data_IF_435119866419
#
_entry.id   IF_435119866419
#
_cell.length_a   1.000
_cell.length_b   1.000
_cell.length_c   1.000
_cell.angle_alpha   90.00
_cell.angle_beta   90.00
_cell.angle_gamma   90.00
#
_symmetry.space_group_name_H-M   'P 1'
#
loop_
_entity.id
_entity.type
_entity.pdbx_description
1 polymer ?
#
# COMPACT_ATOMS: atom_id res chain seq x y z
N UNK A 1 -19.09 23.08 3.41
CA UNK A 1 -17.79 22.84 4.05
C UNK A 1 -16.60 22.71 3.45
N UNK A 2 -15.26 23.16 4.46
CA UNK A 2 -13.90 22.18 4.17
C UNK A 2 -13.94 21.45 3.98
N UNK A 3 -13.69 20.19 3.29
CA UNK A 3 -12.99 18.79 3.18
C UNK A 3 -12.09 18.11 2.35
N UNK A 4 -11.05 19.19 3.06
CA UNK A 4 -9.52 18.63 1.94
C UNK A 4 -8.64 18.39 3.64
N UNK A 5 -7.66 17.84 3.18
CA UNK A 5 -6.76 16.94 3.96
C UNK A 5 -7.02 16.46 5.15
N UNK A 6 -6.11 15.36 4.92
CA UNK A 6 -6.36 14.19 5.60
C UNK A 6 -5.36 13.40 6.79
N UNK A 7 -4.18 14.63 6.65
CA UNK A 7 -2.86 13.88 7.63
C UNK A 7 -2.18 15.31 7.86
N UNK A 8 -1.74 15.65 8.64
CA UNK A 8 -0.71 16.92 9.43
C UNK A 8 0.68 16.53 10.01
N UNK A 9 1.62 17.27 9.95
CA UNK A 9 2.65 17.31 10.88
C UNK A 9 3.00 18.77 11.49
N UNK A 10 2.65 19.42 12.71
CA UNK A 10 2.97 20.50 13.36
C UNK A 10 3.53 20.51 14.86
N UNK A 11 2.80 20.97 15.72
CA UNK A 11 2.79 21.36 16.86
C UNK A 11 1.41 21.25 18.20
N UNK A 12 1.53 20.58 19.11
CA UNK A 12 0.05 20.79 19.98
C UNK A 12 0.40 21.85 20.91
N UNK A 13 -0.83 22.39 21.88
CA UNK A 13 -1.11 23.36 22.24
C UNK A 13 0.06 23.44 23.67
N UNK A 14 0.74 22.26 23.99
CA UNK A 14 1.96 22.02 24.81
C UNK A 14 2.90 22.26 24.30
N UNK A 15 3.21 22.58 22.72
CA UNK A 15 4.69 22.91 21.74
C UNK A 15 5.57 21.61 21.22
N UNK A 16 4.58 20.36 21.34
CA UNK A 16 5.24 19.35 21.86
C UNK A 16 5.35 18.98 19.87
N UNK A 17 6.23 18.35 18.83
CA UNK A 17 6.34 17.74 17.74
C UNK A 17 4.81 16.96 17.39
N UNK A 18 4.31 17.24 17.02
CA UNK A 18 2.94 15.71 16.93
C UNK A 18 3.20 16.24 15.12
N UNK A 19 2.40 14.59 14.75
CA UNK A 19 1.64 14.01 13.77
C UNK A 19 0.77 13.40 13.79
N UNK A 20 -0.42 13.36 13.03
CA UNK A 20 -1.62 12.75 13.02
C UNK A 20 -2.39 12.60 11.86
N UNK A 21 -3.64 11.86 11.70
CA UNK A 21 -4.28 11.64 10.86
C UNK A 21 -5.98 12.90 11.12
N UNK A 22 -6.38 12.99 10.03
CA UNK A 22 -7.71 13.52 10.40
C UNK A 22 -8.91 13.07 9.07
N UNK A 23 -10.31 13.05 9.47
CA UNK A 23 -11.74 12.61 8.63
C UNK A 23 -11.03 13.55 7.55
N UNK A 24 -11.53 14.98 7.53
CA UNK A 24 -11.14 15.94 6.96
C UNK A 24 -11.08 17.43 7.55
N UNK A 25 -10.28 17.99 7.09
CA UNK A 25 -10.07 19.68 7.09
C UNK A 25 -8.73 19.98 7.64
N UNK A 26 -7.69 18.83 7.02
CA UNK A 26 -6.50 18.87 7.64
C UNK A 26 -5.12 20.17 6.51
N UNK A 27 -6.20 20.36 5.55
CA UNK A 27 -4.99 21.30 4.88
C UNK A 27 -5.66 22.74 5.37
N UNK A 28 -5.55 23.20 6.71
CA UNK A 28 -5.85 24.11 7.90
C UNK A 28 -4.34 25.02 8.31
N UNK A 29 -4.48 26.28 9.20
CA UNK A 29 -3.39 26.45 9.89
C UNK A 29 -3.61 25.96 11.30
N UNK A 30 -4.58 25.58 11.88
CA UNK A 30 -5.01 25.13 12.94
C UNK A 30 -5.97 24.06 12.72
N UNK A 31 -5.88 22.56 13.63
CA UNK A 31 -6.83 21.54 13.26
C UNK A 31 -7.19 20.91 14.70
N UNK A 32 -8.59 20.41 14.84
CA UNK A 32 -8.62 19.77 16.00
C UNK A 32 -8.90 18.31 15.85
N UNK A 33 -7.70 17.76 16.60
CA UNK A 33 -7.11 16.11 16.23
C UNK A 33 -7.40 15.33 17.28
N UNK A 34 -8.47 14.01 17.21
CA UNK A 34 -8.64 12.89 18.17
C UNK A 34 -7.17 12.23 18.53
N UNK A 35 -6.90 12.79 19.93
CA UNK A 35 -5.77 11.95 20.68
C UNK A 35 -5.22 10.11 19.82
N UNK A 36 -6.40 9.70 20.33
CA UNK A 36 -6.03 8.33 19.20
C UNK A 36 -5.82 8.32 17.76
N UNK A 37 -5.69 9.24 17.07
CA UNK A 37 -5.06 9.46 15.81
C UNK A 37 -3.87 10.60 15.41
N UNK A 38 -3.46 10.98 17.05
CA UNK A 38 -1.65 11.78 16.93
C UNK A 38 -0.98 10.72 17.62
N UNK A 39 0.35 10.84 16.66
CA UNK A 39 1.59 10.59 17.16
C UNK A 39 2.78 11.46 17.42
N UNK A 40 3.68 11.55 18.45
CA UNK A 40 4.75 12.00 18.98
C UNK A 40 5.71 12.16 17.63
N UNK A 41 6.37 12.90 16.85
CA UNK A 41 7.22 12.81 16.24
C UNK A 41 8.27 13.03 16.35
N UNK A 42 9.05 11.81 15.96
CA UNK A 42 10.41 11.40 16.62
C UNK A 42 11.74 12.84 16.17
N UNK A 43 12.28 12.96 17.43
CA UNK A 43 13.24 13.78 17.40
C UNK A 43 14.42 14.06 16.18
N UNK A 44 14.56 12.91 15.42
CA UNK A 44 15.43 12.59 14.58
C UNK A 44 15.05 13.23 12.82
N UNK A 45 13.69 13.72 12.99
CA UNK A 45 12.56 13.46 11.46
C UNK A 45 12.77 14.81 12.06
N UNK A 46 12.09 15.51 10.40
CA UNK A 46 11.74 17.08 10.39
C UNK A 46 10.25 16.70 10.17
N UNK A 47 9.68 17.64 10.62
CA UNK A 47 7.71 17.97 10.41
C UNK A 47 7.76 17.43 8.89
N UNK A 48 8.45 18.00 7.87
CA UNK A 48 8.35 17.45 6.49
C UNK A 48 8.11 16.43 6.38
N UNK A 49 9.30 15.36 6.99
CA UNK A 49 9.38 13.89 7.09
C UNK A 49 8.11 13.31 7.52
N UNK A 50 8.04 14.00 8.62
CA UNK A 50 6.38 13.38 9.84
C UNK A 50 5.56 13.03 9.05
N UNK A 51 5.20 14.60 8.04
CA UNK A 51 3.69 14.60 7.54
C UNK A 51 3.40 13.29 6.30
N UNK A 52 4.71 12.80 5.96
CA UNK A 52 4.45 11.74 5.25
C UNK A 52 4.12 10.45 5.39
N UNK A 53 4.10 10.01 6.63
CA UNK A 53 3.76 8.86 7.23
C UNK A 53 2.67 8.51 7.87
N UNK A 54 1.12 9.02 8.28
CA UNK A 54 0.57 8.58 9.18
C UNK A 54 -0.61 8.17 8.31
N UNK A 55 -1.50 8.48 6.80
CA UNK A 55 -1.98 7.96 6.11
C UNK A 55 -1.52 6.88 5.14
N UNK A 56 -0.07 7.07 5.03
CA UNK A 56 0.59 5.60 4.35
C UNK A 56 0.27 4.51 4.99
N UNK A 57 1.18 5.19 5.77
CA UNK A 57 1.23 3.60 6.84
C UNK A 57 0.53 2.94 7.48
N UNK A 58 -0.58 3.85 8.00
CA UNK A 58 -1.45 3.29 8.59
C UNK A 58 -2.61 2.33 7.77
N UNK A 59 -2.72 2.95 6.37
CA UNK A 59 -2.83 1.96 5.24
C UNK A 59 -2.51 0.97 5.06
N UNK A 60 -1.05 0.31 4.89
CA UNK A 60 -0.55 -0.29 4.79
C UNK A 60 -0.75 -1.28 5.91
N UNK A 61 -0.45 -0.95 6.72
CA UNK A 61 -0.39 -1.30 8.02
C UNK A 61 -1.89 -2.60 8.20
N UNK A 62 -2.57 -1.59 8.48
CA UNK A 62 -4.13 -1.79 8.38
C UNK A 62 -4.51 -2.99 7.18
N UNK A 63 -4.01 -2.66 5.88
CA UNK A 63 -4.50 -3.81 5.05
C UNK A 63 -3.49 -5.32 5.03
N UNK A 64 -2.12 -4.78 5.30
CA UNK A 64 -1.50 -5.98 5.04
C UNK A 64 -1.71 -6.73 6.35
N UNK A 65 -1.54 -6.17 7.68
CA UNK A 65 -1.55 -6.91 8.92
C UNK A 65 -3.00 -7.14 9.58
N UNK A 66 -3.37 -6.20 10.13
CA UNK A 66 -4.71 -6.33 10.61
C UNK A 66 -5.83 -7.04 8.98
N UNK A 67 -5.55 -7.13 8.55
CA UNK A 67 -6.39 -7.62 7.33
C UNK A 67 -6.47 -8.95 6.62
N UNK A 68 -5.22 -8.45 5.88
CA UNK A 68 -4.53 -9.22 5.06
C UNK A 68 -3.36 -10.54 6.07
N UNK A 69 -3.64 -10.54 7.36
CA UNK A 69 -2.60 -10.99 8.29
C UNK A 69 -1.61 -11.59 7.99
N UNK A 70 -0.57 -10.80 7.18
CA UNK A 70 0.79 -11.06 6.55
C UNK A 70 1.85 -11.45 7.91
N UNK A 71 2.28 -12.91 7.18
CA UNK A 71 3.21 -13.29 8.16
C UNK A 71 4.66 -13.34 7.16
N UNK A 72 5.97 -13.91 8.27
CA UNK A 72 7.00 -14.10 7.70
C UNK A 72 7.36 -15.24 6.84
N UNK A 73 7.72 -15.38 5.73
CA UNK A 73 7.86 -16.05 4.58
C UNK A 73 6.26 -16.49 3.35
N UNK A 74 5.87 -15.20 4.00
CA UNK A 74 4.37 -14.77 2.91
C UNK A 74 5.44 -14.17 1.38
N UNK A 75 4.40 -14.38 0.32
CA UNK A 75 5.19 -14.19 -0.84
C UNK A 75 3.17 -12.48 -1.09
N UNK A 76 4.32 -11.15 -1.36
CA UNK A 76 3.03 -10.42 -1.36
C UNK A 76 3.38 -9.42 -2.53
N UNK A 77 2.32 -9.42 -3.22
CA UNK A 77 2.23 -8.22 -5.00
C UNK A 77 1.81 -7.25 -4.41
N UNK A 78 2.91 -5.91 -4.42
CA UNK A 78 2.05 -4.78 -4.07
C UNK A 78 2.24 -3.99 -5.56
N UNK A 79 1.20 -2.93 -5.89
CA UNK A 79 0.98 -2.65 -7.19
C UNK A 79 1.50 -0.86 -7.06
N UNK A 80 2.11 0.02 -7.80
CA UNK A 80 2.18 1.09 -7.69
C UNK A 80 2.90 1.03 -6.77
N UNK A 81 4.39 0.69 -6.52
CA UNK A 81 5.56 0.52 -5.65
C UNK A 81 5.90 1.91 -5.26
N UNK A 82 5.79 2.88 -6.31
CA UNK A 82 6.60 4.27 -6.24
C UNK A 82 5.65 5.51 -5.34
N UNK A 83 4.48 4.60 -5.15
CA UNK A 83 3.47 5.36 -4.59
C UNK A 83 3.74 5.52 -3.33
N UNK A 84 3.18 6.44 -2.30
CA UNK A 84 3.69 6.76 -0.71
C UNK A 84 2.99 4.90 -0.12
N UNK A 85 1.60 4.65 -0.79
CA UNK A 85 1.20 3.19 -0.45
C UNK A 85 1.95 2.30 -0.65
N UNK A 86 2.69 2.56 -1.75
CA UNK A 86 3.54 1.19 -2.22
C UNK A 86 4.90 1.24 -1.41
N UNK A 87 5.39 2.11 -1.31
CA UNK A 87 6.83 2.41 -0.64
C UNK A 87 6.62 1.90 0.68
N UNK A 88 5.64 2.50 1.18
CA UNK A 88 5.15 1.89 2.97
C UNK A 88 4.80 0.71 3.37
N UNK A 89 3.92 -0.11 2.05
CA UNK A 89 3.51 -1.23 2.20
C UNK A 89 4.93 -2.47 1.91
N UNK A 90 5.79 -2.20 0.36
CA UNK A 90 6.99 -2.49 0.96
C UNK A 90 7.89 -2.93 2.28
N UNK A 91 7.91 -1.08 2.59
CA UNK A 91 9.08 -1.36 3.84
C UNK A 91 8.29 -2.12 4.98
N UNK A 92 7.08 -2.27 5.16
CA UNK A 92 6.38 -2.91 6.15
C UNK A 92 6.92 -4.43 5.75
N UNK A 93 6.23 -4.92 4.95
CA UNK A 93 6.52 -6.41 4.09
C UNK A 93 8.08 -6.78 4.46
N UNK A 94 9.14 -6.22 3.69
CA UNK A 94 10.13 -5.86 3.82
C UNK A 94 10.54 -6.29 5.46
N UNK A 95 10.13 -5.70 6.34
CA UNK A 95 10.77 -5.38 7.56
C UNK A 95 9.94 -6.72 8.63
N UNK A 96 8.73 -7.72 7.83
CA UNK A 96 7.93 -8.48 8.64
C UNK A 96 8.81 -9.56 7.81
N UNK A 97 9.91 -9.83 7.05
CA UNK A 97 10.56 -10.86 6.38
C UNK A 97 9.41 -11.21 5.28
N UNK A 98 8.85 -10.51 4.65
CA UNK A 98 8.02 -10.79 3.49
C UNK A 98 8.63 -11.21 2.07
N UNK A 99 8.60 -11.69 0.66
CA UNK A 99 8.91 -11.70 0.02
C UNK A 99 7.96 -11.22 -1.27
N UNK A 100 8.56 -9.71 -1.59
CA UNK A 100 7.73 -8.54 -2.57
C UNK A 100 8.21 -8.57 -3.35
N UNK A 101 7.21 -8.48 -4.35
CA UNK A 101 6.89 -8.48 -5.82
C UNK A 101 6.49 -6.75 -5.83
N UNK A 102 6.53 -6.19 -6.71
CA UNK A 102 5.95 -4.95 -7.33
C UNK A 102 5.63 -4.71 -8.62
N UNK A 103 5.17 -3.57 -8.88
CA UNK A 103 4.80 -3.03 -10.27
C UNK A 103 5.34 -1.44 -10.19
N UNK A 104 5.91 -0.68 -11.17
CA UNK A 104 6.15 0.26 -11.85
C UNK A 104 6.12 1.00 -13.00
N UNK A 105 6.16 2.19 -13.36
CA UNK A 105 5.59 3.05 -14.72
C UNK A 105 6.94 3.00 -15.51
N UNK A 106 8.14 3.05 -15.27
CA UNK A 106 9.25 3.59 -15.74
C UNK A 106 10.37 2.70 -15.59
N UNK A 107 11.63 2.47 -15.82
CA UNK A 107 12.97 2.85 -15.82
C UNK A 107 13.65 3.42 -14.25
N UNK A 108 13.01 4.70 -14.34
CA UNK A 108 13.61 5.13 -13.73
C UNK A 108 13.10 5.28 -12.12
N UNK A 109 11.69 4.75 -12.06
CA UNK A 109 10.78 4.62 -11.12
C UNK A 109 11.34 3.34 -10.54
N UNK A 110 11.95 1.87 -11.43
CA UNK A 110 12.16 0.42 -11.02
C UNK A 110 13.69 1.00 -10.40
N UNK A 111 14.73 2.06 -11.27
CA UNK A 111 15.97 1.90 -10.31
C UNK A 111 16.07 2.66 -9.15
N UNK A 112 15.13 3.82 -8.92
CA UNK A 112 14.71 4.06 -7.81
C UNK A 112 14.36 3.41 -6.39
N UNK A 113 13.63 2.41 -6.78
CA UNK A 113 13.08 1.49 -5.38
C UNK A 113 14.33 0.20 -5.38
N UNK A 114 15.16 -0.39 -6.71
CA UNK A 114 16.16 -0.53 -6.07
C UNK A 114 16.99 -0.07 -5.13
N UNK A 115 17.19 1.12 -5.40
CA UNK A 115 17.90 1.87 -4.49
C UNK A 115 17.70 1.93 -3.30
N UNK A 116 16.42 2.50 -2.83
CA UNK A 116 15.55 2.69 -1.83
C UNK A 116 15.44 1.38 -0.74
N UNK A 117 15.44 0.52 -1.24
CA UNK A 117 15.14 -1.19 -0.88
C UNK A 117 15.87 -2.33 -1.28
N UNK A 118 17.46 -2.37 -0.60
CA UNK A 118 18.64 -2.98 -1.99
C UNK A 118 17.72 -4.68 -1.76
N UNK A 119 16.60 -5.16 -0.97
CA UNK A 119 16.76 -6.55 -1.16
C UNK A 119 15.52 -6.76 -2.11
N UNK A 120 15.18 -5.54 -3.58
CA UNK A 120 14.56 -5.80 -4.94
C UNK A 120 15.51 -6.10 -5.38
N UNK A 121 15.31 -6.95 -6.38
CA UNK A 121 15.69 -7.01 -7.44
C UNK A 121 15.08 -7.27 -8.77
N UNK A 122 15.69 -7.44 -10.24
CA UNK A 122 14.50 -6.88 -11.12
C UNK A 122 13.77 -8.54 -11.22
N UNK A 123 14.28 -9.33 -10.46
CA UNK A 123 12.95 -10.34 -10.33
C UNK A 123 11.77 -10.00 -9.79
N UNK A 124 12.14 -9.04 -9.05
CA UNK A 124 10.65 -8.22 -7.84
C UNK A 124 9.70 -7.55 -8.59
N UNK A 125 10.53 -6.77 -9.82
CA UNK A 125 9.83 -6.00 -10.02
C UNK A 125 9.02 -5.96 -11.90
N UNK A 126 7.98 -5.85 -11.67
CA UNK A 126 7.39 -6.07 -13.02
C UNK A 126 6.69 -3.87 -13.17
N UNK A 127 6.15 -4.97 -14.79
CA UNK A 127 5.47 -3.10 -15.26
C UNK A 127 3.78 -3.16 -14.97
N UNK A 128 3.45 -1.84 -14.72
CA UNK A 128 1.99 -1.23 -14.52
C UNK A 128 1.56 -0.70 -15.43
N UNK A 129 2.30 -0.86 -16.25
CA UNK A 129 1.61 0.13 -17.49
C UNK A 129 0.08 -1.04 -18.65
N UNK A 130 0.96 -2.31 -18.20
CA UNK A 130 0.09 -3.57 -18.94
C UNK A 130 -0.28 -4.62 -17.71
N UNK A 131 -0.61 -5.78 -18.26
CA UNK A 131 -1.16 -6.83 -17.55
C UNK A 131 0.33 -7.65 -17.56
N UNK A 132 1.83 -7.80 -17.93
CA UNK A 132 2.33 -8.50 -18.24
C UNK A 132 2.94 -8.71 -17.27
N UNK A 133 2.77 -8.24 -16.06
CA UNK A 133 2.88 -8.33 -14.83
C UNK A 133 2.29 -9.59 -14.06
N UNK A 134 1.30 -10.03 -14.44
CA UNK A 134 0.36 -11.91 -14.18
C UNK A 134 1.74 -12.61 -14.44
N UNK A 135 2.19 -12.64 -15.56
CA UNK A 135 3.14 -13.45 -15.93
C UNK A 135 4.54 -13.83 -15.61
N UNK A 136 4.60 -12.32 -15.31
CA UNK A 136 6.07 -12.04 -14.59
C UNK A 136 6.10 -12.85 -12.95
N UNK A 137 4.81 -12.01 -12.06
CA UNK A 137 5.26 -13.03 -11.06
C UNK A 137 4.44 -14.53 -10.64
N UNK A 138 3.95 -15.17 -12.27
CA UNK A 138 3.66 -16.40 -12.26
C UNK A 138 5.15 -17.35 -12.78
N UNK A 139 5.65 -16.70 -13.24
CA UNK A 139 7.32 -17.15 -13.45
C UNK A 139 8.06 -17.62 -11.93
N UNK A 140 8.11 -16.34 -11.44
CA UNK A 140 9.32 -15.94 -10.29
C UNK A 140 8.46 -17.07 -8.68
N UNK A 141 6.96 -16.81 -9.14
CA UNK A 141 6.37 -17.82 -8.27
C UNK A 141 6.09 -19.29 -8.89
N UNK A 142 6.84 -19.70 -10.19
CA UNK A 142 6.92 -21.14 -10.41
C UNK A 142 5.46 -21.53 -10.58
N UNK A 143 4.21 -21.08 -10.81
CA UNK A 143 2.79 -20.88 -11.19
C UNK A 143 2.17 -21.11 -9.66
N UNK A 144 2.20 -21.10 -8.40
CA UNK A 144 2.10 -20.74 -7.23
C UNK A 144 1.19 -19.45 -6.86
N UNK A 145 1.82 -18.20 -7.69
CA UNK A 145 1.29 -17.03 -7.45
C UNK A 145 1.51 -16.53 -6.24
N UNK A 146 0.89 -15.46 -5.57
CA UNK A 146 1.23 -14.78 -4.39
C UNK A 146 0.41 -14.66 -3.10
N UNK A 147 0.96 -14.77 -1.75
CA UNK A 147 -0.20 -14.91 -0.85
C UNK A 147 -0.81 -13.90 -0.41
N UNK A 148 -0.70 -12.80 -0.85
CA UNK A 148 -1.28 -11.26 -0.65
C UNK A 148 -1.10 -10.53 -1.86
N UNK A 149 -2.28 -10.15 -2.57
CA UNK A 149 -1.72 -8.82 -3.02
C UNK A 149 -2.58 -7.53 -2.46
N UNK A 150 -1.43 -6.38 -2.68
CA UNK A 150 -2.26 -5.33 -2.56
C UNK A 150 -2.36 -4.38 -3.69
N UNK A 151 -3.95 -4.10 -4.39
CA UNK A 151 -4.22 -3.89 -5.20
C UNK A 151 -4.65 -2.22 -5.05
N UNK A 152 -4.21 -1.33 -6.21
CA UNK A 152 -4.73 -0.07 -6.68
C UNK A 152 -5.00 0.42 -8.29
N UNK A 153 -4.93 -0.75 -9.23
CA UNK A 153 -5.09 -0.65 -10.33
C UNK A 153 -6.47 -1.19 -10.37
N UNK A 154 -7.15 -0.86 -11.86
CA UNK A 154 -8.68 -1.25 -12.41
C UNK A 154 -9.13 -2.21 -13.23
N UNK A 155 -9.90 -2.27 -13.63
CA UNK A 155 -10.42 -2.70 -15.07
C UNK A 155 -9.52 -4.46 -15.23
N UNK A 156 -8.93 -4.68 -16.42
CA UNK A 156 -8.32 -5.66 -16.79
C UNK A 156 -6.79 -6.07 -15.96
N UNK A 157 -6.05 -5.23 -15.40
CA UNK A 157 -4.97 -5.40 -14.78
C UNK A 157 -5.39 -5.68 -12.96
N UNK A 158 -6.83 -5.45 -12.70
CA UNK A 158 -7.43 -5.30 -11.23
C UNK A 158 -7.57 -7.48 -11.51
N UNK A 159 -8.28 -7.68 -13.02
CA UNK A 159 -8.22 -9.10 -12.61
C UNK A 159 -7.07 -9.47 -13.01
N UNK A 160 -6.08 -9.26 -13.88
CA UNK A 160 -4.74 -9.55 -13.68
C UNK A 160 -4.18 -10.16 -12.35
N UNK A 161 -4.32 -9.19 -11.63
CA UNK A 161 -3.92 -9.51 -10.49
C UNK A 161 -4.72 -10.10 -9.64
N UNK A 162 -5.81 -10.62 -9.68
CA UNK A 162 -6.88 -11.66 -8.97
C UNK A 162 -5.97 -12.95 -9.20
N UNK A 163 -5.75 -13.11 -10.47
CA UNK A 163 -5.28 -14.03 -11.26
C UNK A 163 -3.39 -14.58 -10.62
N UNK A 164 -2.59 -13.75 -10.08
CA UNK A 164 -1.80 -13.95 -9.91
C UNK A 164 -2.11 -14.60 -8.06
N UNK A 165 -3.35 -14.41 -7.54
CA UNK A 165 -3.36 -14.87 -6.00
C UNK A 165 -3.23 -16.31 -5.67
N UNK A 166 -2.49 -16.55 -5.17
CA UNK A 166 -1.96 -18.32 -4.51
C UNK A 166 -3.46 -18.88 -3.79
N UNK A 167 -3.40 -20.24 -3.95
CA UNK A 167 -4.55 -20.90 -3.40
C UNK A 167 -4.80 -20.17 -1.79
N UNK A 168 -5.61 -20.39 -1.18
CA UNK A 168 -5.77 -19.26 0.14
C UNK A 168 -5.31 -17.91 0.58
N UNK A 169 -4.68 -17.25 -0.69
CA UNK A 169 -4.25 -15.93 -0.41
C UNK A 169 -5.54 -14.69 -0.31
N UNK A 170 -4.99 -13.49 -0.18
CA UNK A 170 -5.53 -12.80 0.56
C UNK A 170 -5.93 -11.42 -0.63
N UNK A 171 -6.46 -10.99 -1.13
CA UNK A 171 -7.13 -9.73 -2.40
C UNK A 171 -7.41 -8.60 -1.54
N UNK A 172 -6.42 -7.24 -1.37
CA UNK A 172 -6.32 -6.35 -0.29
C UNK A 172 -6.43 -4.99 -1.17
N UNK A 173 -8.30 -4.79 -1.44
CA UNK A 173 -8.32 -3.54 -2.49
C UNK A 173 -8.22 -2.38 -2.17
N UNK A 174 -7.64 -1.23 -2.76
CA UNK A 174 -7.53 0.25 -1.39
C UNK A 174 -8.27 0.83 -2.72
N UNK A 175 -8.10 0.34 -4.12
CA UNK A 175 -8.47 1.35 -5.38
C UNK A 175 -10.26 1.44 -4.98
N UNK A 176 -10.85 2.53 -5.79
CA UNK A 176 -12.04 2.68 -5.77
C UNK A 176 -12.59 2.74 -7.08
N UNK A 177 -12.46 2.83 -7.93
CA UNK A 177 -12.79 3.12 -9.42
C UNK A 177 -13.74 1.56 -9.94
N UNK A 178 -13.81 0.55 -9.93
CA UNK A 178 -13.89 -0.92 -10.07
C UNK A 178 -15.00 -1.27 -8.81
N UNK A 179 -14.82 -0.81 -7.81
CA UNK A 179 -15.95 -0.61 -6.61
C UNK A 179 -16.90 0.21 -6.99
N UNK A 180 -16.83 1.44 -7.19
CA UNK A 180 -18.03 2.48 -7.54
C UNK A 180 -18.56 2.00 -8.92
N UNK A 181 -18.04 1.82 -9.97
CA UNK A 181 -18.40 1.33 -11.01
C UNK A 181 -18.88 -0.03 -10.97
N UNK A 182 -19.17 -0.81 -9.73
CA UNK A 182 -19.54 -2.26 -9.60
C UNK A 182 -19.51 -2.99 -10.86
N UNK A 183 -18.18 -3.18 -11.26
CA UNK A 183 -17.31 -4.00 -12.23
C UNK A 183 -17.69 -5.23 -11.69
N UNK A 184 -17.43 -6.04 -12.46
CA UNK A 184 -17.61 -7.63 -11.84
C UNK A 184 -17.08 -8.34 -11.82
N UNK A 185 -16.33 -9.16 -11.11
CA UNK A 185 -14.93 -10.31 -10.54
C UNK A 185 -15.24 -11.07 -11.30
N UNK A 186 -14.63 -11.90 -11.72
CA UNK A 186 -14.94 -12.84 -12.24
C UNK A 186 -14.59 -14.29 -11.30
N UNK A 187 -15.93 -14.71 -11.13
CA UNK A 187 -15.98 -15.79 -10.18
C UNK A 187 -15.46 -16.77 -9.77
N UNK A 188 -14.25 -16.83 -10.41
CA UNK A 188 -13.53 -18.30 -10.36
C UNK A 188 -12.23 -17.68 -9.06
N UNK A 189 -12.53 -18.72 -7.84
CA UNK A 189 -11.68 -18.69 -6.89
C UNK A 189 -12.06 -17.47 -6.07
N UNK A 190 -12.77 -16.32 -5.69
CA UNK A 190 -12.64 -15.29 -4.83
C UNK A 190 -13.70 -15.31 -3.69
N UNK A 191 -13.10 -15.83 -2.91
CA UNK A 191 -13.99 -15.38 -1.70
C UNK A 191 -13.67 -13.99 -1.14
N UNK A 192 -14.73 -12.59 -1.28
CA UNK A 192 -14.65 -11.30 -1.05
C UNK A 192 -15.11 -11.54 0.54
N UNK A 193 -14.42 -11.11 1.15
CA UNK A 193 -14.98 -10.59 2.67
C UNK A 193 -15.09 -9.35 2.90
N UNK A 194 -16.19 -8.73 2.49
CA UNK A 194 -16.23 -7.24 2.76
C UNK A 194 -16.94 -7.46 4.36
N UNK A 195 -15.81 -6.70 5.00
CA UNK A 195 -16.27 -6.41 6.68
C UNK A 195 -16.73 -5.24 6.62
N UNK A 196 -17.93 -4.58 6.83
CA UNK A 196 -18.45 -3.33 7.01
C UNK A 196 -17.83 -2.85 8.89
#
# INVERSE_FOLDING_TARGET
>A
DCILGLEFAGRDTSGRRVMGMVPARGLATTILVDPTFLWEVPDKWTLEQASTIPVVYATSYYALVVRGQMRAGNTLLVHAGTGGVGQASIAVALHMGVTVFTTVSSQEKRDYLKRRFPQLTDRNIANSRDTTFEQHVLTETQGRGVDLVLNSLSEDKLQASVRCLAKDGHFLEIGKYDLSNNNPLGERHCIIKHQT
#
